data_IF_838080059517
#
_entry.id   IF_838080059517
#
_cell.length_a   1.000
_cell.length_b   1.000
_cell.length_c   1.000
_cell.angle_alpha   90.00
_cell.angle_beta   90.00
_cell.angle_gamma   90.00
#
_symmetry.space_group_name_H-M   'P 1'
#
loop_
_entity.id
_entity.type
_entity.pdbx_description
1 polymer ?
#
# COMPACT_ATOMS: atom_id res chain seq x y z
N UNK A 1 -7.15 5.58 -14.25
CA UNK A 1 -6.60 4.54 -13.49
C UNK A 1 -6.82 4.63 -12.19
N UNK A 2 -7.88 3.36 -12.24
CA UNK A 2 -8.29 3.05 -10.33
C UNK A 2 -7.79 1.81 -10.32
N UNK A 3 -7.92 2.24 -8.86
CA UNK A 3 -7.30 1.16 -8.18
C UNK A 3 -8.18 -0.39 -7.64
N UNK A 4 -9.61 0.25 -8.26
CA UNK A 4 -10.43 -0.77 -7.93
C UNK A 4 -10.47 -1.94 -9.66
N UNK A 5 -9.78 -1.29 -10.58
CA UNK A 5 -9.54 -1.71 -11.95
C UNK A 5 -8.21 -2.82 -11.50
N UNK A 6 -7.37 -2.40 -10.81
CA UNK A 6 -6.14 -3.56 -10.96
C UNK A 6 -6.34 -4.71 -10.49
N UNK A 7 -5.36 -5.76 -10.81
CA UNK A 7 -5.53 -6.84 -10.39
C UNK A 7 -6.06 -7.57 -9.45
N UNK A 8 -5.39 -7.01 -8.36
CA UNK A 8 -5.46 -7.06 -6.93
C UNK A 8 -6.87 -6.58 -6.26
N UNK A 9 -7.19 -4.84 -7.23
CA UNK A 9 -8.51 -4.79 -6.69
C UNK A 9 -9.70 -5.63 -7.30
N UNK A 10 -9.55 -6.12 -8.51
CA UNK A 10 -10.69 -6.92 -9.04
C UNK A 10 -10.78 -8.44 -8.22
N UNK A 11 -9.45 -8.58 -7.90
CA UNK A 11 -9.91 -10.13 -6.89
C UNK A 11 -10.53 -9.71 -5.43
N UNK A 12 -10.07 -8.31 -4.73
CA UNK A 12 -10.51 -8.47 -3.10
C UNK A 12 -11.40 -7.36 -3.49
N UNK A 13 -12.06 -7.00 -4.57
CA UNK A 13 -13.30 -5.83 -4.64
C UNK A 13 -14.72 -6.49 -3.97
N UNK A 14 -15.00 -8.07 -3.89
CA UNK A 14 -16.12 -8.74 -4.04
C UNK A 14 -15.64 -8.92 -2.54
N UNK A 15 -14.98 -9.29 -1.18
CA UNK A 15 -14.84 -9.31 -0.35
C UNK A 15 -14.93 -8.02 0.24
N UNK A 16 -14.47 -6.88 0.07
CA UNK A 16 -14.56 -5.14 0.35
C UNK A 16 -16.23 -5.13 -0.07
N UNK A 17 -16.83 -5.51 -0.88
CA UNK A 17 -18.15 -5.05 -1.11
C UNK A 17 -19.27 -5.88 -0.21
N UNK A 18 -18.12 -6.99 0.78
CA UNK A 18 -19.11 -7.81 1.87
C UNK A 18 -18.73 -7.20 2.45
N UNK A 19 -17.73 -6.58 3.16
CA UNK A 19 -16.81 -6.36 4.44
C UNK A 19 -17.74 -6.51 5.91
N UNK A 20 -18.98 -5.82 5.83
CA UNK A 20 -19.70 -6.24 6.99
C UNK A 20 -20.12 -7.66 7.60
N UNK A 21 -20.32 -8.34 6.34
CA UNK A 21 -20.44 -9.65 5.99
C UNK A 21 -19.38 -10.42 6.90
N UNK A 22 -18.29 -10.52 5.88
CA UNK A 22 -16.92 -10.96 6.45
C UNK A 22 -16.36 -10.70 7.37
N UNK A 23 -16.47 -9.62 8.20
CA UNK A 23 -16.19 -8.91 9.71
C UNK A 23 -17.25 -9.54 10.40
N UNK A 24 -17.85 -10.32 10.15
CA UNK A 24 -18.83 -11.07 10.92
C UNK A 24 -18.54 -12.34 11.16
N UNK A 25 -18.42 -12.87 9.89
CA UNK A 25 -18.41 -14.30 9.75
C UNK A 25 -17.49 -15.01 10.52
N UNK A 26 -16.30 -14.37 9.61
CA UNK A 26 -14.68 -14.37 9.94
C UNK A 26 -14.37 -13.63 11.65
N UNK A 27 -14.37 -12.25 11.57
CA UNK A 27 -13.83 -11.82 12.72
C UNK A 27 -14.38 -11.79 14.18
N UNK A 28 -15.93 -12.00 13.95
CA UNK A 28 -16.57 -12.30 15.56
C UNK A 28 -15.62 -13.76 15.83
N UNK A 29 -15.60 -14.57 15.48
CA UNK A 29 -15.18 -15.57 15.85
C UNK A 29 -13.73 -15.98 16.26
N UNK A 30 -12.82 -15.09 15.69
CA UNK A 30 -11.29 -14.51 15.51
C UNK A 30 -11.56 -14.35 16.88
N UNK A 31 -12.21 -12.88 17.09
CA UNK A 31 -12.24 -12.39 18.13
C UNK A 31 -12.45 -12.76 19.29
N UNK A 32 -13.43 -13.61 19.25
CA UNK A 32 -13.48 -14.63 20.53
C UNK A 32 -12.48 -15.67 21.11
N UNK A 33 -11.54 -16.48 20.17
CA UNK A 33 -10.82 -17.00 20.99
C UNK A 33 -9.70 -16.13 21.76
N UNK A 34 -8.99 -16.67 22.45
CA UNK A 34 -8.35 -16.49 23.83
C UNK A 34 -6.93 -15.94 23.14
N UNK A 35 -6.35 -15.17 23.81
CA UNK A 35 -5.33 -14.33 23.00
C UNK A 35 -4.09 -15.31 23.12
N UNK A 36 -3.83 -16.46 24.27
CA UNK A 36 -2.67 -16.98 23.86
C UNK A 36 -2.84 -18.00 22.48
N UNK A 37 -4.15 -18.37 22.10
CA UNK A 37 -4.25 -19.22 20.85
C UNK A 37 -4.31 -18.51 19.73
N UNK A 38 -4.56 -17.12 19.89
CA UNK A 38 -4.19 -16.01 18.58
C UNK A 38 -2.84 -16.01 18.41
N UNK A 39 -1.48 -16.08 19.61
CA UNK A 39 -0.21 -16.04 19.93
C UNK A 39 0.28 -16.67 19.04
N UNK A 40 -0.39 -18.17 19.31
CA UNK A 40 0.18 -19.19 19.04
C UNK A 40 -0.26 -19.36 17.33
N UNK A 41 -0.79 -18.78 16.76
CA UNK A 41 -1.73 -19.35 15.43
C UNK A 41 -0.57 -18.20 14.57
N UNK A 42 -0.96 -16.86 14.95
CA UNK A 42 -0.24 -15.52 14.15
C UNK A 42 0.79 -16.01 13.27
N UNK A 43 2.21 -16.76 14.06
CA UNK A 43 3.26 -17.36 12.75
C UNK A 43 2.88 -17.49 11.97
N UNK A 44 1.82 -18.55 11.74
CA UNK A 44 2.14 -19.66 10.83
C UNK A 44 1.10 -18.94 9.61
N UNK A 45 0.46 -17.68 9.66
CA UNK A 45 0.12 -16.65 8.68
C UNK A 45 0.70 -15.52 8.52
N UNK A 46 1.48 -15.03 9.67
CA UNK A 46 2.16 -13.92 9.69
C UNK A 46 3.79 -14.06 9.10
N UNK A 47 4.83 -13.61 8.36
CA UNK A 47 5.89 -13.70 8.21
C UNK A 47 6.70 -13.61 9.30
N UNK A 48 7.77 -12.18 8.87
CA UNK A 48 8.89 -12.12 10.14
C UNK A 48 7.95 -11.25 11.98
N UNK A 49 8.50 -12.02 12.66
CA UNK A 49 8.42 -11.80 13.81
C UNK A 49 8.11 -10.38 14.27
N UNK A 50 8.48 -9.80 13.61
CA UNK A 50 8.07 -8.14 13.59
C UNK A 50 6.63 -7.78 13.36
N UNK A 51 6.14 -8.60 12.42
CA UNK A 51 4.20 -7.86 12.18
C UNK A 51 3.79 -8.92 12.85
N UNK A 52 4.02 -9.91 13.84
CA UNK A 52 3.43 -10.68 14.99
C UNK A 52 2.34 -10.05 15.93
N UNK A 53 3.18 -9.01 16.22
CA UNK A 53 2.02 -7.79 17.31
C UNK A 53 1.38 -7.05 16.57
N UNK A 54 1.75 -6.23 15.76
CA UNK A 54 0.83 -5.61 14.47
C UNK A 54 -0.22 -6.67 14.18
N UNK A 55 0.01 -7.94 13.68
CA UNK A 55 -1.10 -8.87 13.38
C UNK A 55 -2.17 -8.85 14.14
N UNK A 56 -1.55 -9.10 15.38
CA UNK A 56 -2.44 -9.47 16.70
C UNK A 56 -3.37 -8.36 17.10
N UNK A 57 -3.25 -7.37 17.13
CA UNK A 57 -4.21 -6.54 16.79
C UNK A 57 -5.33 -6.22 15.79
N UNK A 58 -5.06 -6.76 14.65
CA UNK A 58 -6.11 -6.64 13.26
C UNK A 58 -6.91 -8.23 13.13
N UNK A 59 -6.78 -9.01 14.48
CA UNK A 59 -7.78 -10.24 14.19
C UNK A 59 -8.49 -9.92 15.75
N UNK A 60 -8.77 -8.35 15.66
CA UNK A 60 -10.12 -8.06 16.42
C UNK A 60 -11.05 -7.48 15.65
N UNK A 61 -12.55 -8.10 15.99
CA UNK A 61 -13.59 -7.64 14.93
C UNK A 61 -13.92 -6.14 14.60
N UNK A 62 -13.91 -5.64 15.60
CA UNK A 62 -13.54 -3.97 15.23
C UNK A 62 -12.59 -3.08 14.55
N UNK A 63 -11.33 -3.71 14.49
CA UNK A 63 -10.20 -3.76 13.52
C UNK A 63 -10.35 -4.09 12.36
N UNK A 64 -10.51 -5.49 12.46
CA UNK A 64 -10.99 -6.21 10.87
C UNK A 64 -12.24 -5.17 10.16
N UNK A 65 -13.34 -4.92 10.76
CA UNK A 65 -13.97 -4.05 10.26
C UNK A 65 -13.75 -2.86 9.96
N UNK A 66 -13.39 -2.34 10.24
CA UNK A 66 -12.82 -0.57 9.56
C UNK A 66 -11.43 -0.89 9.21
N UNK A 67 -10.78 -1.87 8.88
CA UNK A 67 -9.87 -1.97 7.63
C UNK A 67 -10.45 -2.40 6.12
N UNK A 68 -11.38 -3.35 6.54
CA UNK A 68 -11.88 -3.57 5.38
C UNK A 68 -12.98 -2.81 4.85
N UNK A 69 -13.62 -1.57 5.34
CA UNK A 69 -14.27 -0.33 5.19
C UNK A 69 -13.82 0.24 4.61
N UNK A 70 -12.13 0.78 5.05
CA UNK A 70 -11.45 1.49 4.55
C UNK A 70 -10.89 1.27 2.84
N UNK A 71 -10.95 0.00 2.86
CA UNK A 71 -10.62 -0.99 1.27
C UNK A 71 -11.57 -0.76 0.41
N UNK A 72 -12.96 -0.93 1.17
CA UNK A 72 -14.28 -0.57 0.36
C UNK A 72 -14.03 0.98 0.36
N UNK A 73 -14.08 1.98 0.89
CA UNK A 73 -13.99 3.65 0.11
C UNK A 73 -12.75 3.75 -0.88
N UNK A 74 -11.70 2.82 -0.80
CA UNK A 74 -10.15 3.24 -1.33
C UNK A 74 -10.94 3.25 -2.69
N UNK A 75 -11.40 1.51 -3.09
CA UNK A 75 -12.19 1.48 -4.24
C UNK A 75 -13.03 1.97 -4.97
N UNK A 76 -14.45 2.44 -3.90
CA UNK A 76 -15.03 3.25 -4.72
C UNK A 76 -15.10 5.07 -4.72
N UNK A 77 -13.47 5.09 -4.30
CA UNK A 77 -13.75 6.53 -3.83
C UNK A 77 -12.02 6.95 -4.59
N UNK A 78 -10.93 6.47 -4.48
CA UNK A 78 -9.68 6.64 -4.93
C UNK A 78 -9.61 6.19 -6.77
N UNK A 79 -10.63 7.02 -7.64
CA UNK A 79 -10.62 7.26 -8.95
C UNK A 79 -9.48 7.47 -9.77
N UNK A 80 -9.30 8.62 -10.86
CA UNK A 80 -8.73 9.11 -11.38
C UNK A 80 -7.21 9.75 -10.52
N UNK A 81 -6.22 9.73 -10.55
CA UNK A 81 -5.07 10.75 -10.15
C UNK A 81 -5.44 12.19 -10.74
N UNK A 82 -5.35 13.10 -9.57
CA UNK A 82 -5.94 14.51 -10.02
C UNK A 82 -4.18 14.85 -10.56
N UNK A 83 -4.47 15.04 -12.18
CA UNK A 83 -3.18 15.15 -13.40
C UNK A 83 -2.76 17.00 -12.83
N UNK A 84 -4.07 17.41 -12.58
CA UNK A 84 -3.57 19.13 -12.46
C UNK A 84 -2.67 19.35 -11.53
N UNK A 85 -3.03 18.68 -10.14
CA UNK A 85 -1.91 18.72 -8.94
C UNK A 85 -0.62 18.14 -9.27
N UNK A 86 -0.43 16.71 -10.24
CA UNK A 86 0.82 16.40 -10.44
C UNK A 86 1.28 17.19 -11.58
N UNK A 87 0.92 17.78 -12.52
CA UNK A 87 1.49 18.66 -14.11
C UNK A 87 2.01 20.02 -13.41
N UNK A 88 1.37 20.50 -12.00
CA UNK A 88 1.45 21.98 -11.49
C UNK A 88 3.07 21.20 -10.40
N UNK A 89 3.44 20.09 -10.50
CA UNK A 89 4.02 20.28 -9.10
C UNK A 89 5.05 18.69 -9.20
N UNK A 90 4.89 18.16 -10.23
CA UNK A 90 5.54 16.93 -11.07
C UNK A 90 7.04 17.37 -10.68
N UNK A 91 7.64 18.62 -10.86
CA UNK A 91 9.05 18.50 -10.54
C UNK A 91 9.81 18.28 -9.43
N UNK A 92 8.97 18.45 -8.52
CA UNK A 92 9.38 17.94 -7.07
C UNK A 92 8.50 16.50 -6.14
N UNK A 93 8.17 15.78 -7.03
CA UNK A 93 7.90 14.71 -7.23
C UNK A 93 9.15 13.66 -7.52
N UNK A 94 8.83 12.13 -6.54
CA UNK A 94 9.21 10.99 -6.83
C UNK A 94 8.07 10.15 -6.77
N UNK A 95 8.07 9.82 -8.03
CA UNK A 95 7.29 8.21 -7.86
C UNK A 95 7.92 7.04 -7.71
N UNK A 96 7.94 6.42 -6.57
CA UNK A 96 8.67 5.25 -6.60
C UNK A 96 7.54 3.47 -6.62
N UNK A 97 8.07 2.82 -7.72
CA UNK A 97 7.30 1.99 -8.01
C UNK A 97 7.89 0.51 -7.55
N UNK A 98 6.80 -0.41 -7.62
CA UNK A 98 7.35 -1.62 -7.21
C UNK A 98 7.56 -2.15 -8.58
N UNK A 99 8.52 -2.80 -8.34
CA UNK A 99 9.41 -3.99 -10.09
C UNK A 99 7.47 -4.90 -10.27
N UNK A 100 7.00 -5.95 -9.52
CA UNK A 100 5.78 -6.51 -9.56
C UNK A 100 4.70 -6.10 -8.39
N UNK A 101 4.21 -5.09 -9.32
CA UNK A 101 2.40 -4.62 -8.57
C UNK A 101 1.26 -4.85 -8.70
N UNK A 102 0.67 -5.90 -7.82
CA UNK A 102 -0.68 -6.26 -8.34
C UNK A 102 -1.82 -4.50 -8.41
N UNK A 103 -1.49 -3.81 -7.59
CA UNK A 103 -2.13 -2.58 -7.46
C UNK A 103 -1.67 -1.60 -8.08
N UNK A 104 -0.47 -1.57 -8.90
CA UNK A 104 -0.14 -0.68 -9.90
C UNK A 104 0.76 -1.37 -10.78
N UNK A 105 0.09 -2.03 -11.99
CA UNK A 105 0.59 -3.00 -12.59
C UNK A 105 1.83 -1.61 -13.77
N UNK A 106 2.75 -2.74 -14.55
CA UNK A 106 3.68 -2.06 -15.08
C UNK A 106 2.94 -1.05 -16.41
N UNK A 107 2.05 -1.61 -17.08
CA UNK A 107 0.77 -0.84 -17.71
C UNK A 107 0.92 0.77 -17.25
N UNK A 108 0.06 0.86 -16.06
CA UNK A 108 -0.17 1.72 -15.15
C UNK A 108 1.30 2.87 -14.91
N UNK A 109 1.88 1.89 -14.64
CA UNK A 109 3.93 2.36 -14.53
C UNK A 109 4.34 3.30 -15.76
N UNK A 110 4.16 2.65 -17.30
CA UNK A 110 4.37 3.48 -18.49
C UNK A 110 3.45 4.68 -18.42
N UNK A 111 2.26 4.60 -18.13
CA UNK A 111 1.48 5.52 -18.34
C UNK A 111 1.99 6.98 -17.49
N UNK A 112 1.99 6.15 -16.25
CA UNK A 112 2.57 7.37 -15.57
C UNK A 112 4.05 7.75 -16.05
N UNK A 113 5.13 7.38 -15.99
CA UNK A 113 6.38 7.83 -16.63
C UNK A 113 6.04 8.75 -17.63
N UNK A 114 5.09 8.34 -18.87
CA UNK A 114 5.20 8.98 -20.26
C UNK A 114 4.18 10.25 -19.88
N UNK A 115 3.78 10.25 -19.02
CA UNK A 115 2.25 11.54 -18.90
C UNK A 115 2.98 12.86 -17.73
N UNK A 116 3.88 12.20 -17.07
CA UNK A 116 4.58 13.09 -15.74
C UNK A 116 6.20 13.30 -16.54
N UNK A 117 6.74 13.92 -17.32
CA UNK A 117 8.14 13.81 -17.70
C UNK A 117 9.10 14.45 -17.25
N UNK A 118 8.51 15.65 -16.48
CA UNK A 118 9.63 16.38 -15.17
C UNK A 118 9.43 15.79 -13.80
N UNK A 119 8.67 14.87 -13.28
CA UNK A 119 8.60 14.02 -12.49
C UNK A 119 10.45 12.95 -12.38
N UNK A 120 10.65 12.96 -11.05
CA UNK A 120 11.36 11.68 -11.32
C UNK A 120 10.95 10.71 -10.89
N UNK A 121 11.06 9.05 -11.46
CA UNK A 121 10.93 8.06 -11.14
C UNK A 121 11.92 6.79 -11.09
N UNK A 122 11.17 5.97 -10.20
CA UNK A 122 11.89 4.70 -9.70
C UNK A 122 11.64 3.69 -9.19
N UNK A 123 12.21 2.27 -9.82
CA UNK A 123 11.58 1.28 -9.94
C UNK A 123 12.25 0.66 -8.88
N UNK A 124 11.53 0.04 -7.69
CA UNK A 124 12.12 -0.89 -6.54
C UNK A 124 12.20 -2.15 -6.44
N UNK A 125 12.98 -3.12 -6.21
CA UNK A 125 12.59 -4.98 -6.45
C UNK A 125 11.74 -5.01 -4.87
N UNK A 126 11.11 -4.41 -4.18
CA UNK A 126 10.11 -4.95 -3.17
C UNK A 126 8.57 -4.66 -3.77
N UNK A 127 8.06 -5.35 -2.45
CA UNK A 127 6.86 -5.16 -2.76
C UNK A 127 5.85 -4.65 -2.91
N UNK A 128 4.64 -4.11 -3.17
CA UNK A 128 3.57 -3.11 -3.04
C UNK A 128 3.75 -2.21 -1.94
N UNK A 129 4.04 -3.13 -0.54
CA UNK A 129 3.83 -2.71 0.72
C UNK A 129 5.18 -2.46 0.91
N UNK A 130 5.86 -1.03 0.60
CA UNK A 130 7.54 -1.44 0.27
C UNK A 130 7.92 -1.35 1.78
N UNK A 131 7.29 -1.06 2.41
CA UNK A 131 8.02 -0.82 4.29
C UNK A 131 8.41 -2.21 4.66
N UNK A 132 7.32 -2.94 4.51
CA UNK A 132 7.56 -4.49 4.77
C UNK A 132 8.03 -5.61 4.41
N UNK A 133 8.82 -5.15 2.42
CA UNK A 133 10.13 -5.95 2.56
C UNK A 133 11.06 -5.80 3.28
N UNK A 134 11.70 -7.38 2.50
CA UNK A 134 13.57 -7.09 3.22
C UNK A 134 14.07 -5.94 2.88
N UNK A 135 14.32 -5.27 4.30
CA UNK A 135 15.11 -3.68 4.23
C UNK A 135 14.76 -2.56 3.13
N UNK A 136 13.32 -2.82 3.12
CA UNK A 136 11.95 -2.06 2.11
C UNK A 136 12.16 -0.35 2.98
N UNK A 137 11.90 -0.42 4.50
CA UNK A 137 12.43 0.85 4.93
C UNK A 137 13.70 1.24 5.02
N UNK A 138 14.86 0.59 4.88
CA UNK A 138 15.93 1.33 4.68
C UNK A 138 16.34 2.12 3.34
N UNK A 139 15.28 1.22 2.03
CA UNK A 139 15.69 1.72 0.55
C UNK A 139 14.84 2.79 0.80
N UNK A 140 13.94 2.41 0.97
CA UNK A 140 12.54 3.65 1.03
C UNK A 140 13.04 5.28 1.72
N UNK A 141 13.88 5.03 3.26
CA UNK A 141 14.42 5.78 3.82
C UNK A 141 15.81 6.72 2.77
N UNK A 142 16.56 6.35 2.04
CA UNK A 142 17.74 6.33 1.51
C UNK A 142 17.26 7.00 0.30
N UNK A 143 16.47 6.89 -1.06
CA UNK A 143 15.57 7.35 -1.66
C UNK A 143 14.85 8.68 -1.23
N UNK A 144 14.24 8.88 -0.16
CA UNK A 144 13.57 9.55 0.56
C UNK A 144 14.76 11.01 1.18
N UNK A 145 15.55 10.80 1.21
CA UNK A 145 17.23 11.30 1.54
C UNK A 145 17.60 12.12 -0.18
N UNK A 146 18.01 10.88 -0.67
CA UNK A 146 18.31 11.35 -1.55
C UNK A 146 17.45 12.30 -2.40
N UNK A 147 15.85 12.03 -2.46
CA UNK A 147 15.13 13.01 -3.53
C UNK A 147 15.37 14.79 -2.74
N UNK A 148 15.41 14.63 -1.28
CA UNK A 148 15.49 15.69 -0.44
C UNK A 148 16.76 17.06 -0.74
N UNK A 149 17.86 16.12 -0.73
CA UNK A 149 18.83 16.38 -0.82
C UNK A 149 19.45 16.90 -2.39
N UNK A 150 18.74 16.59 -3.20
CA UNK A 150 19.07 17.14 -4.41
C UNK A 150 18.23 18.31 -4.68
N UNK A 151 17.42 18.85 -3.86
CA UNK A 151 16.54 20.11 -4.14
C UNK A 151 17.80 20.99 -3.69
N UNK A 152 18.70 20.85 -2.65
CA UNK A 152 19.66 21.69 -1.71
C UNK A 152 20.73 22.17 -2.37
N UNK A 153 21.06 21.71 -3.82
CA UNK A 153 22.06 22.87 -4.35
C UNK A 153 21.42 24.08 -4.64
N UNK A 154 22.19 25.05 -3.84
CA UNK A 154 21.93 26.78 -4.36
C UNK A 154 22.63 26.43 -6.07
N UNK A 155 21.80 27.15 -7.01
CA UNK A 155 22.45 27.32 -7.92
C UNK A 155 23.64 28.55 -7.37
N UNK A 156 24.93 27.93 -7.96
CA UNK A 156 25.90 28.85 -7.89
C UNK A 156 25.74 30.28 -8.83
N UNK A 157 25.40 31.32 -9.26
CA UNK A 157 25.26 32.44 -9.24
C UNK A 157 25.31 33.72 -8.96
#
# INVERSE_FOLDING_TARGET
>A
MHIGDTPNGKRLTPIFNRYSLVSSVVGKPIGMLPTSLKKLLVPFFVGPAAFHKPALSLVEYAVLLNCLKMAWHEVQELKEIDDGLVKTHQEKMLFVFAEYDGWCPPEQVEILQSRYTQAKHVTVALPHAFMLGENGSEVMGNLVWEWLSAEKMPTAG
#
